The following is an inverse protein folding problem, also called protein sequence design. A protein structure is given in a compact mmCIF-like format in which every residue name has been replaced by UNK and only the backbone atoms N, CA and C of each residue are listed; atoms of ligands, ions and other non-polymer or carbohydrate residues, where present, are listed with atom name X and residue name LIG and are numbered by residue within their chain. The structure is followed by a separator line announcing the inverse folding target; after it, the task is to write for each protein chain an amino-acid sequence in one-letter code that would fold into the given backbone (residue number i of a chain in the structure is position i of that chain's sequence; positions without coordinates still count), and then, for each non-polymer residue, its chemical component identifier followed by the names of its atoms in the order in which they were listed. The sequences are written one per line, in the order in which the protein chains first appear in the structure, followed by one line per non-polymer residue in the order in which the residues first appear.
data_IF_025513650226
#
_entry.id   IF_025513650226
#
_cell.length_a   1.000
_cell.length_b   1.000
_cell.length_c   1.000
_cell.angle_alpha   90.00
_cell.angle_beta   90.00
_cell.angle_gamma   90.00
#
_symmetry.space_group_name_H-M   'P 1'
#
loop_
_entity.id
_entity.type
_entity.pdbx_description
1 polymer ?
#
# COMPACT_ATOMS: atom_id res chain seq x y z
N UNK A 1 -27.12 -0.38 6.24
CA UNK A 1 -27.42 -1.49 5.05
C UNK A 1 -28.49 -2.22 5.36
N UNK A 2 -29.22 -2.78 5.12
CA UNK A 2 -30.80 -3.60 5.44
C UNK A 2 -29.72 -5.00 5.70
N UNK A 3 -30.96 -5.82 6.55
CA UNK A 3 -30.31 -7.17 7.19
C UNK A 3 -29.75 -7.97 6.04
N UNK A 4 -31.36 -8.27 5.22
CA UNK A 4 -31.40 -9.02 3.45
C UNK A 4 -29.87 -9.27 2.93
N UNK A 5 -29.81 -7.94 2.76
CA UNK A 5 -27.81 -7.22 1.65
C UNK A 5 -27.11 -8.23 2.28
N UNK A 6 -26.99 -7.59 3.68
CA UNK A 6 -26.07 -8.10 4.74
C UNK A 6 -25.81 -9.60 4.68
N UNK A 7 -27.03 -10.30 4.85
CA UNK A 7 -27.24 -12.13 5.00
C UNK A 7 -26.78 -12.23 3.68
N UNK A 8 -26.90 -12.05 2.69
CA UNK A 8 -27.04 -12.54 1.28
C UNK A 8 -25.03 -12.39 0.78
N UNK A 9 -24.56 -11.15 0.83
CA UNK A 9 -23.03 -10.64 1.02
C UNK A 9 -22.49 -11.88 1.46
N UNK A 10 -23.01 -12.02 2.61
CA UNK A 10 -21.98 -13.26 3.38
C UNK A 10 -22.38 -14.64 2.77
N UNK A 11 -23.82 -14.83 2.40
CA UNK A 11 -23.53 -16.16 2.43
C UNK A 11 -23.08 -16.36 0.63
N UNK A 12 -22.97 -14.98 -0.25
CA UNK A 12 -22.30 -15.44 -1.43
C UNK A 12 -20.42 -15.57 -1.51
N UNK A 13 -19.88 -14.98 -0.25
CA UNK A 13 -18.64 -15.14 0.16
C UNK A 13 -18.30 -16.17 0.71
N UNK A 14 -19.39 -16.55 1.04
CA UNK A 14 -18.83 -17.85 2.58
C UNK A 14 -19.09 -19.41 1.02
N UNK A 15 -20.28 -19.29 0.42
CA UNK A 15 -20.12 -19.82 -0.63
C UNK A 15 -19.51 -20.20 -2.02
N UNK A 16 -19.05 -18.48 -2.12
CA UNK A 16 -18.05 -18.26 -3.25
C UNK A 16 -19.12 -19.08 -4.66
N UNK A 17 -20.42 -18.01 -4.49
CA UNK A 17 -21.28 -18.00 -5.50
C UNK A 17 -22.14 -16.84 -5.43
N UNK A 18 -22.30 -16.15 -6.24
CA UNK A 18 -22.92 -15.28 -6.37
C UNK A 18 -24.76 -15.53 -6.27
N UNK A 19 -25.26 -16.99 -6.51
CA UNK A 19 -26.46 -16.75 -6.56
C UNK A 19 -26.80 -17.19 -5.08
N UNK A 20 -25.59 -17.86 -4.28
CA UNK A 20 -26.00 -18.26 -3.37
C UNK A 20 -27.02 -17.62 -2.06
N UNK A 21 -26.82 -15.83 -2.07
CA UNK A 21 -27.93 -14.90 -1.82
C UNK A 21 -29.38 -15.12 -1.83
N UNK A 22 -29.50 -15.74 -2.68
CA UNK A 22 -30.79 -15.46 -3.91
C UNK A 22 -32.10 -15.97 -2.52
N UNK A 23 -31.42 -16.48 -1.56
CA UNK A 23 -32.86 -17.25 -0.97
C UNK A 23 -32.73 -15.97 0.52
N UNK A 24 -32.39 -15.11 0.29
CA UNK A 24 -32.52 -13.70 1.32
C UNK A 24 -33.35 -12.97 0.58
N UNK A 25 -33.58 -13.04 -0.77
CA UNK A 25 -34.19 -11.88 -1.74
C UNK A 25 -36.27 -11.58 -1.47
N UNK A 26 -36.11 -10.95 -0.93
CA UNK A 26 -37.33 -10.66 -0.15
C UNK A 26 -38.27 -10.08 -1.73
N UNK A 27 -39.11 -11.21 -1.83
CA UNK A 27 -40.58 -10.50 -3.08
C UNK A 27 -41.45 -10.09 -2.52
N UNK A 28 -41.19 -8.66 -2.86
CA UNK A 28 -41.98 -7.84 -2.07
C UNK A 28 -41.44 -6.80 -1.01
N UNK A 29 -41.08 -4.95 -1.77
CA UNK A 29 -41.48 -3.71 -1.02
C UNK A 29 -41.28 -3.98 -0.04
N UNK A 30 -39.97 -4.28 0.76
CA UNK A 30 -39.68 -3.74 2.18
C UNK A 30 -39.47 -2.09 1.87
N UNK A 31 -40.08 -1.29 3.00
CA UNK A 31 -39.76 0.42 2.90
C UNK A 31 -38.70 0.72 3.42
N UNK A 32 -37.72 -0.11 3.47
CA UNK A 32 -36.01 0.28 4.01
C UNK A 32 -35.64 1.00 3.37
N UNK A 33 -35.63 2.23 3.76
CA UNK A 33 -34.89 3.26 3.18
C UNK A 33 -33.33 2.81 3.16
N UNK A 34 -32.85 3.66 1.71
CA UNK A 34 -31.13 2.87 1.78
C UNK A 34 -30.21 3.68 2.37
N UNK A 35 -29.34 3.36 2.96
CA UNK A 35 -28.57 3.51 4.10
C UNK A 35 -27.71 4.45 2.77
N UNK A 36 -27.70 6.21 3.25
CA UNK A 36 -26.49 6.85 2.35
C UNK A 36 -25.15 6.74 1.99
N UNK A 37 -24.59 5.91 3.01
CA UNK A 37 -23.10 5.17 2.87
C UNK A 37 -23.23 3.93 3.74
N UNK A 38 -23.62 2.99 3.22
CA UNK A 38 -23.09 1.79 4.06
C UNK A 38 -21.71 1.20 4.28
N UNK A 39 -21.25 0.80 5.47
CA UNK A 39 -20.11 0.44 5.61
C UNK A 39 -19.32 -0.96 5.71
N UNK A 40 -18.76 -1.43 5.06
CA UNK A 40 -18.06 -2.67 5.31
C UNK A 40 -16.72 -2.72 5.95
N UNK A 41 -16.06 -3.25 7.10
CA UNK A 41 -14.60 -3.59 7.35
C UNK A 41 -14.26 -4.35 7.54
N UNK A 42 -12.84 -4.27 6.63
CA UNK A 42 -12.14 -5.46 7.01
C UNK A 42 -11.03 -5.20 7.82
N UNK A 43 -10.89 -6.37 8.91
CA UNK A 43 -9.31 -5.83 9.84
C UNK A 43 -8.55 -7.16 9.93
N UNK A 44 -7.71 -6.83 10.30
CA UNK A 44 -6.78 -7.58 10.43
C UNK A 44 -6.03 -7.97 11.98
N UNK A 45 -6.50 -9.39 12.27
CA UNK A 45 -6.58 -9.49 13.81
C UNK A 45 -5.16 -9.44 14.46
N UNK A 46 -3.96 -9.65 13.80
CA UNK A 46 -3.03 -9.80 14.09
C UNK A 46 -2.19 -8.72 14.13
N UNK A 47 -2.77 -7.43 13.21
CA UNK A 47 -2.03 -5.86 13.76
C UNK A 47 -2.48 -5.26 14.81
N UNK A 48 -1.55 -4.47 15.40
CA UNK A 48 -1.92 -3.38 16.69
C UNK A 48 -1.77 -4.55 18.19
N UNK A 49 -0.67 -5.11 17.73
CA UNK A 49 -0.24 -5.97 18.77
C UNK A 49 -0.83 -6.80 19.72
N UNK A 50 -1.79 -7.85 19.00
CA UNK A 50 -2.72 -8.38 19.34
C UNK A 50 -4.13 -7.74 19.68
N UNK A 51 -4.34 -6.58 19.53
CA UNK A 51 -5.60 -6.16 20.25
C UNK A 51 -6.87 -5.75 18.91
N UNK A 52 -6.72 -6.37 17.75
CA UNK A 52 -7.06 -6.66 16.79
C UNK A 52 -8.79 -7.16 16.74
N UNK A 53 -8.55 -8.60 17.72
CA UNK A 53 -9.88 -9.21 17.76
C UNK A 53 -10.45 -8.27 19.05
N UNK A 54 -10.11 -7.44 19.84
CA UNK A 54 -10.60 -7.03 20.93
C UNK A 54 -11.68 -5.61 19.99
N UNK A 55 -11.16 -4.96 18.91
CA UNK A 55 -11.58 -3.98 17.76
C UNK A 55 -12.78 -4.67 17.21
N UNK A 56 -12.25 -6.15 16.77
CA UNK A 56 -13.33 -6.42 15.61
C UNK A 56 -14.39 -6.63 16.72
N UNK A 57 -14.63 -6.92 17.81
CA UNK A 57 -15.53 -7.56 18.41
C UNK A 57 -16.27 -6.33 18.69
N UNK A 58 -15.91 -5.41 18.65
CA UNK A 58 -16.52 -4.07 19.45
C UNK A 58 -17.53 -3.60 17.89
N UNK A 59 -16.34 -3.77 16.91
CA UNK A 59 -17.01 -3.30 15.64
C UNK A 59 -18.31 -3.94 15.10
N UNK A 60 -18.58 -5.16 15.33
CA UNK A 60 -19.47 -5.85 15.23
C UNK A 60 -20.67 -6.25 16.45
N UNK A 61 -19.88 -5.25 17.46
CA UNK A 61 -21.58 -4.54 18.06
C UNK A 61 -21.88 -3.69 17.73
N UNK A 62 -21.30 -2.52 16.75
CA UNK A 62 -21.37 -1.55 16.43
C UNK A 62 -22.17 -1.04 15.09
N UNK A 63 -21.99 -2.42 14.58
CA UNK A 63 -22.37 -2.04 13.01
C UNK A 63 -23.55 -3.68 12.82
N UNK A 64 -22.62 -4.57 12.83
CA UNK A 64 -23.10 -6.20 12.30
C UNK A 64 -22.21 -7.22 12.36
N UNK A 65 -22.49 -8.09 12.54
CA UNK A 65 -21.56 -9.50 12.12
C UNK A 65 -20.63 -9.62 10.91
N UNK A 66 -22.28 -9.14 9.98
CA UNK A 66 -21.84 -9.32 8.61
C UNK A 66 -21.36 -8.29 7.83
N UNK A 67 -21.10 -7.38 8.26
CA UNK A 67 -20.12 -6.27 7.60
C UNK A 67 -18.65 -6.31 8.45
N UNK A 68 -18.40 -7.34 9.73
CA UNK A 68 -17.09 -7.04 9.82
C UNK A 68 -16.37 -8.51 9.13
N UNK A 69 -15.17 -8.27 8.72
CA UNK A 69 -14.83 -9.51 8.02
C UNK A 69 -13.37 -9.60 8.30
N UNK A 70 -13.02 -10.82 9.15
CA UNK A 70 -11.88 -11.38 9.27
C UNK A 70 -11.04 -11.68 8.13
N UNK A 71 -9.81 -10.72 7.76
CA UNK A 71 -9.16 -10.95 6.81
C UNK A 71 -8.32 -12.28 6.95
N UNK A 72 -8.21 -13.38 7.78
CA UNK A 72 -7.72 -14.47 7.86
C UNK A 72 -9.35 -15.55 6.92
N UNK A 73 -10.15 -15.30 7.20
CA UNK A 73 -11.93 -15.84 7.21
C UNK A 73 -11.60 -15.73 5.68
N UNK A 74 -11.77 -14.47 5.12
CA UNK A 74 -12.38 -13.75 3.81
C UNK A 74 -11.04 -12.78 3.49
N UNK A 75 -11.20 -13.34 2.17
CA UNK A 75 -9.94 -12.56 1.28
C UNK A 75 -10.53 -11.14 0.61
N UNK A 76 -10.04 -10.29 0.22
CA UNK A 76 -10.75 -9.31 -0.08
C UNK A 76 -11.50 -9.55 -1.62
N UNK A 77 -10.06 -10.03 -2.42
CA UNK A 77 -10.99 -10.53 -3.89
C UNK A 77 -12.19 -11.40 -3.44
N UNK A 78 -12.70 -12.32 -2.48
CA UNK A 78 -13.83 -13.16 -2.52
C UNK A 78 -14.47 -11.75 -2.59
N UNK A 79 -14.66 -11.07 -1.40
CA UNK A 79 -15.89 -9.72 -1.04
C UNK A 79 -15.81 -9.04 -3.00
N UNK A 80 -14.53 -8.73 -3.09
CA UNK A 80 -14.64 -8.05 -4.84
C UNK A 80 -15.73 -9.09 -6.05
N UNK A 81 -15.44 -10.48 -5.93
CA UNK A 81 -15.96 -11.09 -6.59
C UNK A 81 -17.43 -11.78 -6.39
N UNK A 82 -17.58 -11.96 -4.88
CA UNK A 82 -19.00 -12.37 -4.67
C UNK A 82 -19.69 -11.57 -3.99
N UNK A 83 -19.06 -10.72 -2.39
CA UNK A 83 -20.14 -9.53 -2.14
C UNK A 83 -20.40 -8.48 -2.97
N UNK A 84 -19.49 -8.08 -3.65
CA UNK A 84 -19.94 -6.97 -4.57
C UNK A 84 -20.67 -7.52 -6.25
N UNK A 85 -20.38 -8.63 -6.42
CA UNK A 85 -20.96 -9.58 -7.32
C UNK A 85 -22.69 -9.70 -7.04
N UNK A 86 -22.94 -10.06 -5.59
CA UNK A 86 -23.70 -9.90 -5.24
C UNK A 86 -25.11 -8.81 -5.29
N UNK A 87 -24.14 -7.75 -5.24
CA UNK A 87 -24.91 -6.46 -4.88
C UNK A 87 -25.04 -6.02 -6.08
N UNK A 88 -24.16 -6.25 -7.30
CA UNK A 88 -24.35 -5.80 -8.92
C UNK A 88 -25.41 -6.94 -9.69
N UNK A 89 -25.34 -8.12 -9.26
CA UNK A 89 -26.98 -8.79 -9.66
C UNK A 89 -27.92 -8.47 -9.19
N UNK A 90 -27.77 -7.69 -7.92
CA UNK A 90 -29.25 -7.21 -7.44
C UNK A 90 -29.77 -6.35 -7.42
N UNK A 91 -28.68 -5.35 -7.95
CA UNK A 91 -29.06 -3.81 -8.74
C UNK A 91 -30.08 -3.59 -9.69
N UNK A 92 -29.93 -4.52 -10.63
CA UNK A 92 -31.06 -4.62 -11.36
C UNK A 92 -32.57 -5.05 -10.68
N UNK A 93 -32.39 -5.70 -9.76
CA UNK A 93 -34.01 -5.68 -9.54
C UNK A 93 -34.32 -4.92 -8.03
N UNK A 94 -33.59 -4.52 -7.47
CA UNK A 94 -33.90 -3.94 -6.08
C UNK A 94 -32.93 -2.62 -6.26
N UNK A 95 -33.52 -1.19 -5.84
CA UNK A 95 -33.16 -0.19 -5.65
C UNK A 95 -32.14 0.29 -4.64
N UNK A 96 -32.58 -0.63 -3.52
CA UNK A 96 -31.87 -0.67 -2.15
C UNK A 96 -30.35 -1.43 -2.20
N UNK A 97 -30.64 -2.76 -3.15
CA UNK A 97 -29.11 -2.86 -3.66
C UNK A 97 -28.27 -1.72 -4.95
N UNK A 98 -29.39 -1.39 -5.27
CA UNK A 98 -28.61 -0.14 -6.17
C UNK A 98 -27.78 0.48 -5.59
N UNK A 99 -28.65 1.29 -4.86
CA UNK A 99 -27.55 2.72 -4.07
C UNK A 99 -26.46 2.19 -2.84
N UNK A 100 -26.99 0.66 -2.57
CA UNK A 100 -25.78 0.05 -1.27
C UNK A 100 -24.93 -0.16 -2.45
N UNK A 101 -24.80 -0.60 -3.42
CA UNK A 101 -23.54 -0.63 -4.69
C UNK A 101 -23.15 0.63 -5.17
N UNK A 102 -23.73 0.88 -5.34
CA UNK A 102 -23.12 2.79 -5.54
C UNK A 102 -22.75 3.29 -4.39
N UNK A 103 -23.15 3.41 -3.45
CA UNK A 103 -22.44 4.11 -2.25
C UNK A 103 -21.99 3.50 -0.67
N UNK A 104 -21.77 2.14 -1.21
CA UNK A 104 -20.65 1.60 -0.03
C UNK A 104 -19.40 1.86 0.16
N UNK A 105 -18.76 2.09 1.32
CA UNK A 105 -17.55 2.25 1.62
C UNK A 105 -16.87 1.21 1.99
N UNK A 106 -15.69 0.98 2.29
CA UNK A 106 -14.72 -0.48 2.76
C UNK A 106 -13.95 0.70 3.87
N UNK A 107 -13.88 -0.26 5.11
CA UNK A 107 -13.07 0.43 6.46
C UNK A 107 -12.00 -0.51 6.50
N UNK A 108 -10.85 -0.57 6.85
CA UNK A 108 -9.70 -1.03 6.76
C UNK A 108 -8.82 -0.92 7.98
N UNK A 109 -9.06 -1.99 8.80
CA UNK A 109 -8.55 -1.94 10.15
C UNK A 109 -7.17 -2.86 9.88
N UNK A 110 -6.13 -2.09 10.00
CA UNK A 110 -4.56 -2.74 9.32
C UNK A 110 -3.39 -1.63 9.54
N UNK A 111 -2.47 -2.41 8.97
CA UNK A 111 -1.09 -1.29 8.95
C UNK A 111 -1.41 -1.17 7.00
N UNK A 112 -0.31 -0.20 6.41
CA UNK A 112 -0.10 0.07 5.40
C UNK A 112 -0.40 -1.29 4.44
N UNK A 113 0.48 -2.01 4.90
CA UNK A 113 0.08 -3.05 3.55
C UNK A 113 -1.02 -4.22 4.00
N UNK A 114 -1.71 -4.01 4.87
CA UNK A 114 -2.79 -4.30 4.90
C UNK A 114 -3.99 -3.51 3.94
N UNK A 115 -3.53 -2.34 4.15
CA UNK A 115 -4.55 -1.03 3.14
C UNK A 115 -3.94 -1.79 1.58
N UNK A 116 -2.56 -1.27 1.27
CA UNK A 116 -2.38 -1.87 0.11
C UNK A 116 -2.83 -2.99 -0.33
N UNK A 117 -3.34 -4.21 0.31
CA UNK A 117 -3.80 -5.35 -0.40
C UNK A 117 -5.50 -4.97 -0.66
N UNK A 118 -5.85 -4.70 0.22
CA UNK A 118 -7.65 -4.55 -0.10
C UNK A 118 -7.70 -3.11 -1.55
N UNK A 119 -6.39 -2.20 -1.21
CA UNK A 119 -6.53 -1.29 -2.56
C UNK A 119 -6.84 -1.94 -4.08
N UNK A 120 -5.19 -3.29 -3.93
CA UNK A 120 -5.00 -4.00 -4.76
C UNK A 120 -5.96 -5.20 -5.67
N UNK A 121 -6.48 -5.71 -4.42
CA UNK A 121 -7.77 -6.01 -4.98
C UNK A 121 -9.07 -5.16 -5.38
N UNK A 122 -9.50 -3.97 -4.74
CA UNK A 122 -10.53 -3.77 -5.37
C UNK A 122 -10.25 -2.50 -7.11
N UNK A 123 -8.91 -2.52 -7.13
CA UNK A 123 -8.62 -1.89 -8.16
C UNK A 123 -9.07 -2.94 -9.70
N UNK A 124 -8.83 -3.91 -9.54
CA UNK A 124 -9.65 -4.54 -10.20
C UNK A 124 -10.79 -4.55 -11.17
N UNK A 125 -11.61 -3.59 -9.89
CA UNK A 125 -13.10 -2.87 -10.94
C UNK A 125 -12.98 -1.90 -11.84
N UNK A 126 -12.23 -1.17 -11.57
CA UNK A 126 -11.84 -0.11 -12.81
C UNK A 126 -11.32 -1.10 -14.17
N UNK A 127 -11.04 -1.78 -14.81
CA UNK A 127 -10.88 -2.39 -16.13
C UNK A 127 -12.82 -3.04 -16.19
N UNK A 128 -13.50 -2.93 -15.51
CA UNK A 128 -15.07 -3.29 -15.65
C UNK A 128 -15.44 -2.66 -15.54
N UNK A 129 -15.44 -1.49 -15.67
CA UNK A 129 -16.18 -0.11 -16.24
C UNK A 129 -18.08 -0.36 -15.87
N UNK A 130 -18.35 -1.14 -14.88
CA UNK A 130 -19.74 -1.41 -15.16
C UNK A 130 -19.99 -0.71 -13.41
N UNK A 131 -19.47 -0.13 -12.05
CA UNK A 131 -19.91 0.01 -10.91
C UNK A 131 -18.60 1.02 -10.50
N UNK A 132 -18.97 1.53 -9.82
CA UNK A 132 -17.74 2.42 -9.07
C UNK A 132 -17.25 1.46 -8.38
N UNK A 133 -15.79 2.10 -7.94
CA UNK A 133 -15.00 1.23 -6.84
C UNK A 133 -15.02 2.15 -5.79
N UNK A 134 -15.81 1.01 -4.77
CA UNK A 134 -16.06 1.55 -3.12
C UNK A 134 -14.53 2.05 -2.59
N UNK A 135 -15.02 3.24 -1.86
CA UNK A 135 -13.76 4.29 -1.31
C UNK A 135 -13.44 3.51 -0.73
N UNK A 136 -12.10 4.02 0.35
CA UNK A 136 -11.07 3.16 1.21
C UNK A 136 -11.10 4.14 2.38
N UNK A 137 -11.47 4.11 3.45
CA UNK A 137 -10.90 4.23 4.93
C UNK A 137 -10.42 3.49 5.80
N UNK A 138 -9.28 4.44 6.63
CA UNK A 138 -8.51 3.70 7.46
C UNK A 138 -8.68 3.36 8.76
N UNK A 139 -8.44 2.78 9.37
CA UNK A 139 -8.15 2.59 11.11
C UNK A 139 -6.65 1.98 11.11
N UNK A 140 -6.12 3.14 11.61
CA UNK A 140 -4.22 2.86 11.62
C UNK A 140 -4.25 1.48 13.10
N UNK A 141 -3.57 0.56 12.28
CA UNK A 141 -3.50 -0.33 13.50
C UNK A 141 -1.69 -0.98 13.15
N UNK A 142 -0.91 -0.35 12.07
CA UNK A 142 0.35 -0.86 11.91
C UNK A 142 1.06 -0.05 12.88
N UNK A 143 2.37 -0.21 12.76
CA UNK A 143 3.53 0.62 13.33
C UNK A 143 3.94 2.17 12.78
N UNK A 144 4.30 2.33 11.06
CA UNK A 144 4.11 3.66 10.46
C UNK A 144 2.74 4.43 10.14
N UNK A 145 1.51 3.47 9.73
CA UNK A 145 0.60 4.01 8.91
C UNK A 145 0.81 5.35 8.49
N UNK A 146 1.71 5.44 7.54
CA UNK A 146 1.99 6.48 6.44
C UNK A 146 0.54 6.59 5.61
N UNK A 147 -0.26 6.04 4.68
CA UNK A 147 -1.25 5.71 3.92
C UNK A 147 -2.32 6.89 5.05
N UNK A 148 -2.60 6.13 6.61
CA UNK A 148 -3.45 6.31 6.96
C UNK A 148 -3.13 7.80 7.37
N UNK A 149 -2.10 8.24 7.72
CA UNK A 149 -1.07 9.64 8.16
C UNK A 149 -1.81 10.76 6.96
N UNK A 150 -1.68 10.27 5.63
CA UNK A 150 -1.99 10.84 4.36
C UNK A 150 -3.11 11.47 4.46
N UNK A 151 -4.11 10.65 4.61
CA UNK A 151 -5.31 10.74 4.07
C UNK A 151 -5.88 11.18 5.69
N UNK A 152 -5.28 11.94 6.94
CA UNK A 152 -6.12 12.38 8.08
C UNK A 152 -6.61 11.40 8.77
N UNK A 153 -6.68 10.41 8.70
CA UNK A 153 -6.83 8.90 10.08
C UNK A 153 -5.80 9.26 11.10
N UNK A 154 -4.72 9.25 10.95
CA UNK A 154 -3.68 9.83 12.15
C UNK A 154 -2.70 7.93 12.17
N UNK A 155 -1.56 8.54 13.11
CA UNK A 155 -0.79 7.39 12.90
C UNK A 155 -0.93 6.37 13.99
N UNK A 156 -2.10 6.37 15.11
CA UNK A 156 -2.49 5.16 16.15
C UNK A 156 -3.86 5.58 15.93
N UNK A 157 -4.25 4.22 16.54
CA UNK A 157 -5.92 4.23 17.04
C UNK A 157 -6.34 3.67 18.24
N UNK A 158 -6.52 4.55 19.36
CA UNK A 158 -7.57 4.59 20.39
C UNK A 158 -8.68 3.51 20.53
N UNK A 159 -8.18 2.07 20.27
CA UNK A 159 -9.33 1.01 20.09
C UNK A 159 -10.47 0.54 21.47
N UNK A 160 -9.47 0.76 22.60
CA UNK A 160 -10.35 0.75 23.63
C UNK A 160 -11.33 1.06 23.95
N UNK A 161 -11.18 2.85 23.06
CA UNK A 161 -12.47 4.08 23.32
C UNK A 161 -13.40 3.69 22.59
N UNK A 162 -14.66 3.42 22.83
CA UNK A 162 -16.09 3.13 21.90
C UNK A 162 -16.30 4.29 21.05
N UNK A 163 -16.26 5.69 22.14
CA UNK A 163 -16.35 7.01 21.15
C UNK A 163 -15.22 7.36 20.15
N UNK A 164 -14.21 6.34 19.62
CA UNK A 164 -12.99 6.92 18.94
C UNK A 164 -13.85 6.11 17.86
N UNK A 165 -14.22 4.60 18.30
CA UNK A 165 -14.75 4.20 17.31
C UNK A 165 -15.64 4.36 16.14
N UNK A 166 -16.60 5.26 17.12
CA UNK A 166 -17.92 5.41 16.53
C UNK A 166 -17.61 6.76 15.40
N UNK A 167 -16.50 7.50 16.32
CA UNK A 167 -16.18 8.88 15.31
C UNK A 167 -15.26 8.20 14.11
N UNK A 168 -14.85 7.38 14.60
CA UNK A 168 -14.29 6.33 12.87
C UNK A 168 -15.14 5.99 11.89
N UNK A 169 -15.88 5.26 12.31
CA UNK A 169 -17.30 4.96 11.52
C UNK A 169 -18.04 6.31 10.65
N UNK A 170 -18.31 7.07 11.72
CA UNK A 170 -19.12 8.41 10.95
C UNK A 170 -18.34 9.10 9.79
N UNK A 171 -17.03 9.05 10.46
CA UNK A 171 -15.71 9.66 9.51
C UNK A 171 -15.72 8.82 8.05
N UNK A 172 -15.60 7.33 7.95
CA UNK A 172 -16.27 7.05 7.19
C UNK A 172 -17.25 6.57 6.12
N UNK A 173 -18.27 7.01 6.84
CA UNK A 173 -19.42 7.05 6.28
C UNK A 173 -19.64 8.46 5.05
N UNK A 174 -19.00 9.56 5.91
CA UNK A 174 -19.28 11.14 5.51
C UNK A 174 -18.03 11.67 5.12
N UNK A 175 -17.16 10.98 5.37
CA UNK A 175 -15.71 11.67 4.59
C UNK A 175 -15.80 11.53 3.14
N UNK A 176 -15.21 12.94 2.72
CA UNK A 176 -14.93 13.55 1.70
C UNK A 176 -14.41 12.04 0.89
N UNK A 177 -14.70 12.05 -0.33
CA UNK A 177 -13.45 11.24 -1.06
C UNK A 177 -12.80 12.52 -2.00
N UNK A 178 -11.27 11.33 -2.04
CA UNK A 178 -10.43 11.61 -2.30
C UNK A 178 -9.33 10.52 -3.03
N UNK A 179 -8.43 10.95 -3.63
CA UNK A 179 -7.83 9.83 -4.81
C UNK A 179 -6.28 9.32 -4.15
N UNK A 180 -5.41 8.64 -4.79
CA UNK A 180 -4.14 8.41 -4.02
C UNK A 180 -3.99 7.46 -5.73
N UNK A 181 -2.91 8.31 -6.06
CA UNK A 181 -2.05 7.50 -7.07
C UNK A 181 -1.29 6.10 -6.85
N UNK A 182 -1.40 5.27 -7.70
CA UNK A 182 -1.08 4.06 -7.17
C UNK A 182 0.05 3.79 -8.65
N UNK A 183 1.39 3.19 -8.43
CA UNK A 183 2.42 3.10 -9.11
C UNK A 183 2.90 1.27 -9.30
N UNK A 184 2.85 0.92 -10.52
CA UNK A 184 3.14 -0.05 -11.33
C UNK A 184 4.50 0.07 -11.36
N UNK A 185 5.16 -1.59 -10.94
CA UNK A 185 6.95 -1.76 -10.70
C UNK A 185 6.87 -2.93 -11.34
N UNK A 186 7.93 -2.70 -12.88
CA UNK A 186 8.04 -3.90 -13.53
C UNK A 186 9.68 -4.54 -13.22
N UNK A 187 10.02 -4.94 -12.93
CA UNK A 187 11.58 -5.55 -12.00
C UNK A 187 11.68 -6.51 -12.91
N UNK A 188 12.85 -6.27 -14.44
CA UNK A 188 13.53 -7.36 -15.43
C UNK A 188 14.90 -7.94 -14.95
N UNK A 189 15.17 -8.94 -14.78
CA UNK A 189 16.68 -9.77 -14.18
C UNK A 189 17.31 -10.64 -14.92
N UNK A 190 18.36 -11.12 -15.59
CA UNK A 190 18.80 -12.26 -15.68
C UNK A 190 18.20 -13.11 -14.87
N UNK A 191 18.23 -14.58 -16.16
CA UNK A 191 17.49 -15.92 -15.64
C UNK A 191 18.50 -16.21 -15.07
N UNK A 192 18.03 -17.31 -14.31
CA UNK A 192 19.06 -18.35 -13.20
C UNK A 192 18.48 -18.31 -12.07
N UNK A 193 18.86 -17.25 -11.28
CA UNK A 193 18.38 -17.09 -9.82
C UNK A 193 16.92 -16.67 -9.47
N UNK A 194 16.29 -17.75 -8.62
CA UNK A 194 15.24 -17.30 -7.83
C UNK A 194 15.02 -16.10 -7.26
N UNK A 195 14.43 -15.09 -7.30
CA UNK A 195 14.27 -14.44 -5.77
C UNK A 195 12.92 -14.93 -5.27
N UNK A 196 12.89 -14.44 -4.06
CA UNK A 196 11.30 -14.48 -3.02
C UNK A 196 11.91 -13.06 -3.04
N UNK A 197 10.41 -12.79 -4.45
CA UNK A 197 9.85 -11.47 -4.10
C UNK A 197 8.72 -11.00 -2.56
N UNK A 198 8.88 -9.88 -2.36
CA UNK A 198 7.66 -9.52 -1.83
C UNK A 198 6.31 -9.80 -1.76
N UNK A 199 5.51 -10.35 -1.29
CA UNK A 199 3.71 -11.10 -1.90
C UNK A 199 3.18 -9.52 -2.93
N UNK A 200 3.56 -8.67 -3.08
CA UNK A 200 3.19 -7.41 -3.82
C UNK A 200 3.70 -7.11 -5.16
N UNK A 201 5.03 -8.34 -5.43
CA UNK A 201 5.38 -8.64 -6.41
C UNK A 201 5.20 -9.96 -7.16
N UNK A 202 4.72 -10.22 -8.28
CA UNK A 202 4.26 -11.74 -8.63
C UNK A 202 5.14 -11.57 -9.77
N UNK A 203 5.32 -12.68 -10.36
CA UNK A 203 6.26 -13.45 -11.44
C UNK A 203 4.78 -13.45 -12.36
N UNK A 204 5.63 -13.20 -13.73
CA UNK A 204 5.00 -12.98 -15.08
C UNK A 204 5.73 -13.45 -15.67
N UNK A 205 5.11 -14.11 -16.91
CA UNK A 205 5.50 -14.98 -18.37
C UNK A 205 5.40 -13.77 -19.32
N UNK A 206 6.92 -13.10 -19.70
CA UNK A 206 7.09 -12.47 -20.83
C UNK A 206 6.82 -10.86 -20.40
N UNK A 207 7.38 -9.98 -20.88
CA UNK A 207 6.83 -8.96 -21.05
C UNK A 207 8.03 -9.07 -22.85
N UNK A 208 7.11 -8.51 -23.79
CA UNK A 208 8.40 -8.12 -24.70
C UNK A 208 8.97 -7.23 -24.74
N UNK A 209 10.24 -7.34 -24.52
CA UNK A 209 11.18 -6.25 -24.65
C UNK A 209 11.02 -5.58 -26.01
N UNK A 210 10.55 -4.28 -25.51
CA UNK A 210 10.54 -2.98 -26.62
C UNK A 210 11.59 -3.23 -27.42
N UNK A 211 11.35 -3.34 -28.97
CA UNK A 211 12.66 -3.67 -29.98
C UNK A 211 12.94 -2.42 -30.27
N UNK A 212 12.91 -0.91 -29.41
CA UNK A 212 13.08 0.03 -30.01
C UNK A 212 13.90 0.47 -29.04
N UNK A 213 14.52 -0.22 -27.91
CA UNK A 213 15.55 0.18 -26.93
C UNK A 213 17.13 -0.48 -27.72
N UNK A 214 17.53 0.36 -27.97
CA UNK A 214 19.38 0.11 -28.16
C UNK A 214 19.89 -0.15 -26.96
N UNK A 215 19.67 -1.12 -26.26
CA UNK A 215 20.43 -1.47 -25.34
C UNK A 215 22.18 -1.70 -25.39
N UNK A 216 23.14 -0.99 -24.91
CA UNK A 216 24.19 -1.25 -25.55
C UNK A 216 24.58 -2.74 -24.78
N UNK A 217 24.65 -3.96 -24.91
CA UNK A 217 24.80 -4.70 -24.34
C UNK A 217 24.00 -6.10 -24.85
N UNK A 218 24.43 -7.34 -24.76
CA UNK A 218 23.99 -8.60 -24.95
C UNK A 218 23.14 -8.56 -24.46
N UNK A 219 21.62 -9.20 -25.16
CA UNK A 219 20.32 -9.56 -24.41
C UNK A 219 20.41 -11.03 -23.72
N UNK A 220 20.24 -11.28 -22.29
CA UNK A 220 20.12 -12.62 -21.63
C UNK A 220 19.39 -13.46 -22.85
N UNK A 221 19.69 -15.00 -22.60
CA UNK A 221 18.73 -15.69 -23.09
C UNK A 221 17.47 -16.22 -22.68
N UNK A 222 17.46 -15.83 -21.41
CA UNK A 222 16.29 -15.27 -20.12
C UNK A 222 15.89 -14.93 -19.39
N UNK A 223 15.11 -14.50 -19.26
CA UNK A 223 14.91 -12.90 -18.21
C UNK A 223 13.26 -13.50 -17.63
N UNK A 224 14.20 -13.05 -15.90
CA UNK A 224 12.78 -13.21 -15.02
C UNK A 224 11.88 -12.01 -14.57
N UNK A 225 11.09 -11.80 -14.84
CA UNK A 225 9.83 -10.78 -14.72
C UNK A 225 9.30 -10.81 -13.49
N UNK A 226 8.83 -9.66 -12.66
CA UNK A 226 7.90 -9.34 -11.46
C UNK A 226 7.69 -8.53 -12.01
N UNK A 227 6.38 -8.04 -11.87
CA UNK A 227 5.06 -7.30 -11.59
C UNK A 227 4.62 -6.70 -10.32
N UNK A 228 4.47 -5.48 -9.91
CA UNK A 228 3.36 -5.11 -8.77
C UNK A 228 3.08 -3.84 -8.74
N UNK A 229 2.15 -3.71 -7.75
CA UNK A 229 1.51 -2.17 -7.69
C UNK A 229 1.71 -1.78 -6.22
N UNK A 230 2.86 -0.39 -6.39
CA UNK A 230 2.65 0.51 -4.71
C UNK A 230 2.04 1.57 -4.54
N UNK A 231 1.73 1.87 -3.21
CA UNK A 231 0.91 2.89 -2.54
C UNK A 231 1.52 4.10 -2.15
N UNK A 232 2.69 3.51 -1.57
CA UNK A 232 3.72 4.42 -0.68
C UNK A 232 4.68 5.29 -1.30
N UNK A 233 5.77 4.02 -1.51
CA UNK A 233 7.39 4.19 -1.86
C UNK A 233 7.76 2.95 -2.19
N UNK A 234 8.96 2.92 -3.57
CA UNK A 234 9.80 1.82 -3.91
C UNK A 234 11.08 2.88 -3.54
N UNK A 235 12.20 1.67 -2.67
CA UNK A 235 13.73 2.29 -2.29
C UNK A 235 14.83 1.12 -2.69
N UNK A 236 15.92 1.49 -2.87
CA UNK A 236 16.90 0.66 -3.19
C UNK A 236 18.06 1.32 -2.33
N UNK A 237 18.73 0.13 -1.91
CA UNK A 237 19.75 0.51 -0.94
C UNK A 237 20.12 0.31 0.72
N UNK A 238 20.69 1.10 1.48
CA UNK A 238 21.26 1.09 2.62
C UNK A 238 19.93 1.15 3.77
N UNK A 239 18.45 1.91 2.71
CA UNK A 239 17.33 1.94 3.63
C UNK A 239 16.91 0.77 3.60
N UNK A 240 16.34 0.28 2.45
CA UNK A 240 15.76 -1.56 1.99
C UNK A 240 16.50 -2.34 2.87
N UNK A 241 18.02 -2.38 2.87
CA UNK A 241 18.48 -3.14 3.38
C UNK A 241 18.45 -3.27 5.40
N UNK A 242 18.35 -2.13 6.14
CA UNK A 242 17.28 -1.87 7.34
C UNK A 242 16.17 -2.43 7.38
N UNK A 243 15.65 -2.39 6.46
CA UNK A 243 14.49 -3.25 6.35
C UNK A 243 14.19 -4.26 6.34
N UNK A 244 15.43 -5.08 5.79
CA UNK A 244 15.60 -6.14 5.06
C UNK A 244 16.09 -6.81 6.49
N UNK A 245 17.10 -6.46 7.41
CA UNK A 245 17.52 -6.95 8.62
C UNK A 245 15.98 -6.83 9.92
N UNK A 246 15.73 -5.82 9.81
CA UNK A 246 14.35 -6.03 10.42
C UNK A 246 13.21 -6.86 10.17
N UNK A 247 13.07 -7.43 9.14
CA UNK A 247 12.18 -7.68 8.48
C UNK A 247 12.37 -9.52 9.17
N UNK A 248 13.84 -9.98 9.09
CA UNK A 248 14.13 -11.01 9.06
C UNK A 248 14.08 -11.18 11.27
N UNK A 249 14.48 -10.15 11.52
CA UNK A 249 14.59 -10.58 13.01
C UNK A 249 13.08 -10.35 13.37
N UNK A 250 12.29 -9.52 12.58
CA UNK A 250 10.71 -9.88 13.24
C UNK A 250 10.56 -11.34 13.12
N UNK A 251 10.92 -11.70 12.32
CA UNK A 251 10.22 -13.48 11.71
C UNK A 251 11.19 -14.89 12.71
N UNK A 252 12.41 -14.64 12.89
CA UNK A 252 13.06 -15.17 14.11
C UNK A 252 12.66 -14.86 15.31
N UNK A 253 12.16 -13.26 15.66
CA UNK A 253 12.41 -12.96 17.43
C UNK A 253 11.30 -12.23 17.35
N UNK A 254 9.70 -12.55 17.13
CA UNK A 254 8.69 -12.02 16.95
C UNK A 254 8.48 -11.56 18.30
N UNK A 255 8.86 -12.01 19.67
CA UNK A 255 8.46 -11.55 20.91
C UNK A 255 9.80 -9.70 20.99
N UNK A 256 10.66 -9.66 20.32
CA UNK A 256 10.93 -8.36 20.26
C UNK A 256 10.12 -7.40 19.29
N UNK A 257 9.48 -7.58 18.91
CA UNK A 257 9.08 -7.05 17.09
C UNK A 257 7.57 -6.59 18.26
N UNK A 258 6.40 -6.96 19.21
CA UNK A 258 5.37 -6.63 19.47
C UNK A 258 4.56 -5.71 19.52
N UNK A 259 5.15 -4.55 19.33
CA UNK A 259 4.53 -2.91 19.64
C UNK A 259 5.20 -1.87 18.95
N UNK A 260 4.05 -1.34 18.33
CA UNK A 260 5.14 0.11 17.36
C UNK A 260 6.19 0.67 18.23
N UNK A 261 5.96 1.02 19.06
CA UNK A 261 7.57 1.61 19.95
C UNK A 261 8.64 1.10 20.00
N UNK A 262 8.28 -0.52 20.04
CA UNK A 262 9.84 -1.43 20.11
C UNK A 262 10.22 -1.65 18.85
N UNK A 263 9.14 -1.32 17.93
CA UNK A 263 9.78 -1.97 16.36
C UNK A 263 10.30 -0.29 16.02
N UNK A 264 9.93 0.50 16.20
CA UNK A 264 10.67 1.92 15.92
C UNK A 264 12.10 1.87 16.81
N UNK A 265 12.57 1.07 17.81
CA UNK A 265 13.59 1.61 18.28
C UNK A 265 14.50 0.32 17.94
N UNK A 266 14.17 -0.79 17.68
CA UNK A 266 14.68 -1.52 16.55
C UNK A 266 14.90 -1.32 15.47
N UNK A 267 14.17 -0.75 14.47
CA UNK A 267 14.74 -0.24 13.08
C UNK A 267 15.20 0.96 13.40
N UNK A 268 15.23 2.18 14.03
CA UNK A 268 16.45 3.21 14.41
C UNK A 268 17.62 2.18 14.97
N UNK A 269 17.56 1.20 15.94
CA UNK A 269 19.32 0.25 16.21
C UNK A 269 20.12 0.16 15.07
N UNK A 270 19.15 -0.43 14.21
CA UNK A 270 19.37 -0.77 12.59
C UNK A 270 20.03 0.19 12.00
N UNK A 271 19.30 1.13 11.88
CA UNK A 271 19.70 2.13 10.53
C UNK A 271 21.07 2.94 11.58
N UNK A 272 21.31 2.70 12.39
CA UNK A 272 22.62 3.54 13.65
C UNK A 272 23.75 2.57 13.13
N UNK A 273 23.41 0.95 13.60
CA UNK A 273 24.39 0.09 13.25
C UNK A 273 24.84 -0.30 11.79
N UNK A 274 24.22 -0.09 11.08
CA UNK A 274 24.79 0.07 9.53
C UNK A 274 26.23 1.31 9.34
N UNK A 275 27.20 0.77 10.47
CA UNK A 275 28.05 1.91 10.08
C UNK A 275 28.81 1.61 8.49
N UNK A 276 29.71 2.58 8.16
CA UNK A 276 30.63 2.55 7.24
C UNK A 276 30.28 2.18 6.04
N UNK A 277 29.33 1.08 5.53
CA UNK A 277 29.02 0.80 3.85
C UNK A 277 29.75 2.32 2.76
N UNK A 278 30.53 2.27 2.56
CA UNK A 278 31.38 3.25 1.50
C UNK A 278 30.94 3.71 0.19
N UNK A 279 30.24 2.47 -0.50
CA UNK A 279 29.85 2.74 -2.02
C UNK A 279 28.53 3.75 -2.10
N UNK A 280 28.52 4.82 -3.01
CA UNK A 280 27.49 5.51 -3.58
C UNK A 280 26.56 4.37 -4.37
N UNK A 281 25.48 4.71 -4.33
CA UNK A 281 24.21 3.47 -5.42
C UNK A 281 24.32 4.31 -6.57
N UNK A 282 24.76 5.69 -7.09
CA UNK A 282 24.57 5.97 -7.94
C UNK A 282 25.99 6.26 -8.87
N UNK A 283 26.17 5.84 -10.29
CA UNK A 283 27.01 6.25 -11.14
C UNK A 283 27.94 8.05 -11.29
N UNK A 284 26.43 9.01 -11.28
CA UNK A 284 26.97 10.57 -11.05
C UNK A 284 27.73 10.79 -9.50
N UNK A 285 28.95 10.80 -9.19
CA UNK A 285 29.51 11.34 -8.12
C UNK A 285 28.98 12.57 -7.48
N UNK A 286 28.33 13.58 -8.33
CA UNK A 286 27.63 14.18 -7.59
C UNK A 286 26.43 13.73 -6.56
N UNK A 287 25.91 12.95 -6.72
CA UNK A 287 24.91 12.51 -6.39
C UNK A 287 24.80 11.76 -5.18
N UNK A 288 26.20 11.04 -5.05
CA UNK A 288 26.88 10.38 -3.85
C UNK A 288 25.66 10.34 -2.45
N UNK A 289 24.73 9.65 -2.61
CA UNK A 289 23.63 8.27 -1.96
C UNK A 289 24.12 7.27 -1.68
N UNK A 290 23.32 6.89 -0.62
CA UNK A 290 23.42 5.22 -0.47
C UNK A 290 21.90 4.78 -0.94
N UNK A 291 20.98 5.48 -0.64
CA UNK A 291 19.84 4.94 -0.73
C UNK A 291 19.11 5.68 -1.28
N UNK A 292 18.34 5.37 -2.65
CA UNK A 292 17.39 6.29 -3.70
C UNK A 292 15.63 5.54 -2.89
N UNK A 293 14.96 6.70 -2.50
CA UNK A 293 13.70 6.36 -2.40
C UNK A 293 12.58 7.18 -3.69
N UNK A 294 12.00 6.57 -4.10
CA UNK A 294 10.55 6.89 -5.22
C UNK A 294 9.80 7.38 -4.07
N UNK A 295 8.94 8.23 -3.54
CA UNK A 295 8.04 8.06 -2.50
C UNK A 295 6.78 9.44 -3.50
N UNK A 296 5.42 8.39 -3.07
CA UNK A 296 4.24 8.94 -3.66
C UNK A 296 3.60 9.96 -2.69
N UNK A 297 3.71 10.08 -1.30
CA UNK A 297 3.00 10.47 -0.24
C UNK A 297 3.82 11.70 0.09
N UNK A 298 3.19 12.47 0.75
CA UNK A 298 3.76 13.72 1.35
C UNK A 298 5.39 13.13 2.50
N UNK A 299 4.84 12.02 3.08
CA UNK A 299 5.39 11.78 4.44
C UNK A 299 5.93 10.49 4.02
N UNK A 300 7.26 9.77 4.59
CA UNK A 300 7.77 8.57 4.86
C UNK A 300 8.27 8.32 6.07
N UNK A 301 8.30 7.06 6.89
CA UNK A 301 8.89 6.71 7.85
C UNK A 301 8.10 6.97 9.36
N UNK A 302 6.80 6.99 9.11
CA UNK A 302 5.65 7.51 10.33
C UNK A 302 5.48 8.67 10.81
N UNK A 303 4.80 9.14 8.77
CA UNK A 303 4.85 10.73 9.44
C UNK A 303 5.79 11.83 8.80
N UNK A 304 6.93 11.68 8.94
CA UNK A 304 7.98 12.43 8.27
C UNK A 304 8.20 13.19 7.19
N UNK A 305 8.13 14.56 6.95
CA UNK A 305 8.39 15.16 5.70
C UNK A 305 9.54 15.34 5.53
N UNK A 306 10.11 14.35 4.62
CA UNK A 306 11.91 14.16 4.39
C UNK A 306 12.84 15.48 3.81
N UNK A 307 11.78 16.24 3.33
CA UNK A 307 12.49 17.70 2.76
C UNK A 307 11.91 18.65 3.53
N UNK A 308 10.80 18.92 4.77
CA UNK A 308 10.30 19.82 5.33
C UNK A 308 9.73 20.60 4.54
N UNK A 309 9.17 21.73 5.07
CA UNK A 309 8.56 22.75 4.20
C UNK A 309 9.55 23.72 3.40
N UNK A 310 9.44 23.28 1.58
CA UNK A 310 10.40 24.02 0.98
C UNK A 310 9.74 25.26 0.93
N UNK A 311 10.49 26.09 0.73
CA UNK A 311 10.07 27.77 0.40
C UNK A 311 10.10 27.80 -0.94
N UNK A 312 8.86 28.84 -1.29
CA UNK A 312 8.18 28.72 -2.73
C UNK A 312 9.31 29.62 -3.58
N UNK A 313 10.35 29.99 -3.18
CA UNK A 313 11.60 29.99 -4.47
C UNK A 313 12.60 29.14 -4.37
N UNK A 314 12.47 28.08 -3.78
CA UNK A 314 13.45 26.81 -4.16
C UNK A 314 12.64 25.96 -4.70
N UNK A 315 11.05 26.16 -4.85
CA UNK A 315 10.20 25.05 -5.80
C UNK A 315 10.64 25.50 -7.24
N UNK A 316 10.61 26.58 -7.31
CA UNK A 316 10.67 27.61 -8.25
C UNK A 316 12.10 27.37 -8.81
N UNK A 317 13.03 27.51 -8.16
CA UNK A 317 14.57 27.35 -8.75
C UNK A 317 15.18 26.18 -9.00
N UNK A 318 14.18 24.78 -8.50
CA UNK A 318 14.29 23.86 -8.78
C UNK A 318 13.22 23.25 -10.05
N UNK A 319 12.46 23.95 -10.35
CA UNK A 319 11.33 23.76 -11.00
C UNK A 319 10.22 21.93 -10.55
N UNK A 320 10.57 22.26 -9.20
CA UNK A 320 9.31 21.72 -8.02
C UNK A 320 8.03 22.38 -7.90
N UNK A 321 7.19 21.35 -7.81
CA UNK A 321 5.63 21.57 -7.40
C UNK A 321 5.47 20.93 -6.28
N UNK A 322 4.30 21.36 -5.43
CA UNK A 322 4.41 21.09 -3.86
C UNK A 322 3.67 19.31 -4.09
N UNK A 323 4.10 18.47 -3.44
CA UNK A 323 3.79 16.90 -3.23
C UNK A 323 2.15 16.69 -2.55
N UNK A 324 1.78 16.31 -3.84
CA UNK A 324 0.36 16.02 -3.52
C UNK A 324 0.69 13.87 -3.84
N UNK A 325 -0.30 13.36 -3.38
CA UNK A 325 -0.89 11.90 -3.06
C UNK A 325 -1.58 11.75 -4.66
N UNK A 326 -1.68 12.72 -5.40
CA UNK A 326 -2.75 12.22 -6.87
C UNK A 326 -2.24 13.41 -7.77
N UNK A 327 -1.07 13.45 -7.55
CA UNK A 327 -0.67 14.92 -8.80
C UNK A 327 0.14 13.82 -10.06
N UNK A 328 0.11 12.97 -9.81
CA UNK A 328 0.93 12.01 -10.68
C UNK A 328 2.10 11.79 -10.81
N UNK A 329 3.13 12.39 -9.55
CA UNK A 329 4.56 12.44 -9.66
C UNK A 329 5.11 11.64 -8.64
N UNK A 330 6.08 11.28 -8.90
CA UNK A 330 7.04 10.69 -7.62
C UNK A 330 7.82 11.92 -7.25
N UNK A 331 7.93 11.84 -5.65
CA UNK A 331 9.38 12.37 -5.61
C UNK A 331 10.65 11.72 -5.03
N UNK A 332 11.43 12.06 -5.63
CA UNK A 332 13.11 11.29 -5.66
C UNK A 332 13.67 11.96 -4.66
N UNK A 333 14.13 10.97 -3.36
CA UNK A 333 15.36 11.68 -2.52
C UNK A 333 16.35 10.57 -2.33
N UNK A 334 17.58 11.00 -2.19
CA UNK A 334 18.42 10.26 -1.79
C UNK A 334 18.72 10.39 0.34
N UNK A 335 19.48 9.14 0.44
CA UNK A 335 19.98 9.20 1.97
C UNK A 335 21.52 8.91 1.63
N UNK A 336 22.08 9.79 2.47
CA UNK A 336 23.31 9.60 2.49
C UNK A 336 24.25 8.42 2.99
N UNK A 337 24.04 8.27 4.53
CA UNK A 337 24.47 7.23 5.11
C UNK A 337 23.52 7.16 5.97
N UNK A 338 23.61 5.88 7.02
CA UNK A 338 22.55 5.68 8.60
C UNK A 338 21.98 6.81 9.56
N UNK A 339 23.56 7.41 9.80
CA UNK A 339 22.81 9.11 10.71
C UNK A 339 22.64 9.53 10.14
N UNK A 340 22.68 9.92 8.49
CA UNK A 340 21.70 10.74 7.82
C UNK A 340 20.23 10.53 7.72
N UNK A 341 20.14 9.06 7.93
CA UNK A 341 19.07 8.54 7.58
C UNK A 341 17.95 8.41 8.75
N UNK A 342 18.83 8.37 9.85
CA UNK A 342 17.98 8.43 11.61
C UNK A 342 17.61 10.17 11.97
N UNK A 343 18.60 11.07 11.37
CA UNK A 343 18.77 12.37 11.94
C UNK A 343 17.12 13.48 10.83
N UNK A 344 17.33 12.29 9.76
CA UNK A 344 15.66 12.79 9.06
C UNK A 344 14.65 12.43 9.39
N UNK A 345 14.46 11.11 10.08
CA UNK A 345 13.51 10.77 10.46
C UNK A 345 12.95 11.11 11.92
N UNK A 346 14.46 11.85 12.49
CA UNK A 346 13.58 12.71 13.23
C UNK A 346 13.57 14.27 13.32
N UNK A 347 13.84 14.38 12.30
CA UNK A 347 13.69 16.07 11.77
C UNK A 347 14.51 17.02 11.98
N UNK A 348 15.90 16.59 12.02
CA UNK A 348 17.04 17.45 12.34
C UNK A 348 17.51 17.99 11.05
N UNK A 349 17.79 17.26 10.42
CA UNK A 349 18.03 17.68 9.34
C UNK A 349 17.18 16.97 7.87
N UNK A 350 16.96 17.65 6.31
CA UNK A 350 16.61 17.18 5.51
C UNK A 350 17.43 15.61 4.27
N UNK A 351 16.76 15.57 3.93
CA UNK A 351 17.18 14.58 2.91
C UNK A 351 16.88 15.42 1.55
N UNK A 352 18.43 14.67 1.03
CA UNK A 352 18.74 15.05 -0.07
C UNK A 352 17.49 15.18 -1.90
N UNK A 353 16.55 16.18 -1.66
CA UNK A 353 15.53 15.91 -2.61
C UNK A 353 16.38 16.09 -4.38
N UNK A 354 15.96 14.69 -5.12
CA UNK A 354 17.13 14.83 -6.32
C UNK A 354 15.91 15.40 -7.45
N UNK A 355 15.11 14.64 -7.75
CA UNK A 355 14.13 15.24 -8.86
C UNK A 355 12.43 14.63 -8.32
N UNK A 356 11.65 14.96 -8.97
CA UNK A 356 10.19 14.90 -9.47
C UNK A 356 9.91 14.24 -10.97
N UNK A 357 9.25 12.92 -10.70
CA UNK A 357 9.07 12.08 -11.94
C UNK A 357 8.21 11.23 -11.98
N UNK A 358 7.28 11.73 -13.25
CA UNK A 358 5.96 10.71 -13.85
C UNK A 358 6.17 9.22 -14.12
N UNK A 359 7.56 8.91 -14.25
CA UNK A 359 7.69 7.55 -14.63
C UNK A 359 9.28 7.69 -14.78
N UNK A 360 9.95 6.34 -14.21
CA UNK A 360 11.31 6.24 -13.41
C UNK A 360 11.66 5.15 -14.29
N UNK A 361 13.16 4.57 -14.65
CA UNK A 361 13.34 3.72 -15.30
C UNK A 361 15.16 4.06 -14.17
N UNK A 362 15.17 2.76 -13.51
CA UNK A 362 16.42 2.30 -13.07
C UNK A 362 17.35 1.48 -13.63
N UNK A 363 18.34 1.39 -14.00
CA UNK A 363 19.50 0.32 -14.88
C UNK A 363 20.54 0.18 -13.15
N UNK A 364 20.15 -1.37 -12.55
CA UNK A 364 21.15 -1.44 -11.68
C UNK A 364 21.97 -2.77 -11.98
N UNK A 365 23.68 -2.01 -12.13
CA UNK A 365 24.85 -2.81 -12.33
C UNK A 365 24.97 -3.59 -11.17
N UNK A 366 25.43 -4.69 -10.94
CA UNK A 366 26.22 -5.07 -9.68
C UNK A 366 27.81 -4.69 -9.52
N UNK A 367 27.95 -4.93 -10.36
CA UNK A 367 29.45 -4.54 -10.61
C UNK A 367 30.33 -5.31 -9.65
N UNK A 368 31.26 -5.16 -8.39
CA UNK A 368 31.28 -6.28 -7.77
C UNK A 368 30.50 -6.77 -6.79
N UNK A 369 29.37 -6.19 -6.70
CA UNK A 369 28.13 -6.79 -5.64
C UNK A 369 27.42 -8.19 -6.72
N UNK A 370 27.32 -8.66 -5.11
CA UNK A 370 26.56 -9.72 -5.71
C UNK A 370 24.80 -9.69 -5.10
N UNK A 371 24.52 -9.08 -4.65
CA UNK A 371 23.08 -8.67 -3.94
C UNK A 371 22.93 -6.98 -4.06
N UNK A 372 21.71 -6.79 -4.38
CA UNK A 372 21.61 -5.35 -3.96
C UNK A 372 20.08 -4.96 -2.91
N UNK A 373 19.67 -4.33 -2.47
CA UNK A 373 18.15 -4.75 -1.13
C UNK A 373 17.64 -3.58 -1.99
N UNK A 374 16.17 -4.41 -1.87
CA UNK A 374 15.30 -3.44 -2.36
C UNK A 374 13.57 -3.48 -1.56
N UNK A 375 12.92 -2.52 -1.48
CA UNK A 375 12.04 -2.25 -1.00
C UNK A 375 10.94 -2.21 -1.73
N UNK A 376 9.62 -2.21 -1.64
CA UNK A 376 8.61 -1.72 -1.69
C UNK A 376 7.29 -1.65 -0.47
N UNK A 377 6.72 -0.72 -0.12
CA UNK A 377 5.67 -0.33 0.83
C UNK A 377 6.03 -1.40 2.05
N UNK A 378 6.68 -0.98 2.31
CA UNK A 378 7.41 -1.41 3.70
C UNK A 378 7.75 -3.54 3.72
N UNK A 379 8.01 -3.99 2.40
CA UNK A 379 8.10 -5.11 2.16
C UNK A 379 9.56 -5.18 1.22
N UNK A 380 11.01 -5.59 2.08
CA UNK A 380 11.91 -5.85 1.35
C UNK A 380 12.49 -6.89 0.77
N UNK A 381 12.71 -7.18 0.01
CA UNK A 381 13.81 -8.41 -0.77
C UNK A 381 15.24 -8.28 -1.04
N UNK A 382 15.85 -9.09 -0.99
CA UNK A 382 17.39 -9.28 -1.39
C UNK A 382 17.42 -8.99 -2.96
N UNK A 383 17.28 -8.82 -3.92
CA UNK A 383 18.01 -8.85 -5.29
C UNK A 383 19.23 -8.93 -5.81
N UNK A 384 19.58 -10.12 -6.26
CA UNK A 384 20.74 -10.98 -7.05
C UNK A 384 20.94 -9.97 -8.27
N UNK A 385 22.12 -9.57 -8.19
CA UNK A 385 22.86 -8.64 -8.90
C UNK A 385 24.03 -9.36 -10.29
N UNK A 386 23.97 -9.10 -11.35
CA UNK A 386 24.97 -9.64 -12.55
C UNK A 386 25.75 -8.78 -12.50
N UNK A 387 26.97 -9.40 -12.69
CA UNK A 387 28.56 -8.80 -13.14
C UNK A 387 28.55 -8.34 -14.83
N UNK A 388 27.79 -9.08 -15.33
CA UNK A 388 27.51 -9.03 -16.99
C UNK A 388 26.34 -8.29 -17.50
N UNK A 389 25.02 -8.26 -17.00
CA UNK A 389 23.57 -7.78 -17.59
C UNK A 389 22.93 -6.71 -16.03
N UNK A 390 22.68 -5.83 -16.67
CA UNK A 390 22.08 -5.17 -15.51
C UNK A 390 20.33 -5.34 -15.78
N UNK A 391 20.40 -5.47 -13.74
CA UNK A 391 18.34 -5.55 -13.25
C UNK A 391 17.88 -4.10 -13.87
N UNK A 392 16.73 -3.87 -14.70
CA UNK A 392 15.92 -3.03 -14.60
C UNK A 392 14.63 -3.11 -14.19
N UNK A 393 14.61 -1.92 -13.75
CA UNK A 393 13.30 -1.48 -12.73
C UNK A 393 12.72 -0.39 -13.41
N UNK A 394 11.45 -0.56 -13.87
CA UNK A 394 10.52 0.63 -14.60
C UNK A 394 9.06 0.55 -13.55
N UNK A 395 9.32 2.19 -13.48
CA UNK A 395 7.68 2.08 -12.87
C UNK A 395 7.08 3.38 -13.29
N UNK A 396 6.11 3.06 -13.35
CA UNK A 396 4.82 3.88 -14.22
C UNK A 396 3.19 3.91 -13.53
N UNK A 397 3.04 5.35 -13.60
CA UNK A 397 1.69 5.36 -12.73
C UNK A 397 0.56 4.70 -13.22
N UNK A 398 -0.10 4.36 -12.43
CA UNK A 398 -1.05 2.98 -12.89
C UNK A 398 -2.61 4.18 -13.53
N UNK A 399 -2.80 3.75 -14.15
CA UNK A 399 -4.04 4.53 -14.51
C UNK A 399 -5.11 4.86 -14.33
N UNK A 400 -5.31 3.96 -13.24
CA UNK A 400 -6.74 4.84 -12.40
C UNK A 400 -6.32 5.07 -10.70
N UNK A 401 -6.61 6.00 -10.70
CA UNK A 401 -6.28 6.02 -9.05
C UNK A 401 -7.19 5.36 -8.09
N UNK A 402 -6.73 4.62 -6.64
CA UNK A 402 -7.42 4.51 -5.83
C UNK A 402 -8.50 5.37 -5.23
N UNK A 403 -9.57 5.20 -4.70
CA UNK A 403 -10.71 6.00 -4.29
C UNK A 403 -10.59 5.94 -2.58
N UNK A 404 -10.00 6.79 -2.16
CA UNK A 404 -9.83 6.84 -0.50
C UNK A 404 -10.94 7.73 -0.19
N UNK A 405 -10.72 7.80 1.42
CA UNK A 405 -12.12 8.45 2.32
C UNK A 405 -10.91 9.22 2.89
N UNK A 406 -11.38 10.42 2.95
CA UNK A 406 -10.84 11.39 3.95
C UNK A 406 -10.97 11.63 5.12
N UNK A 407 -9.90 11.21 6.10
CA UNK A 407 -10.30 11.40 7.86
C UNK A 407 -10.99 12.33 8.30
N UNK A 408 -10.08 13.66 8.06
CA UNK A 408 -10.66 15.26 8.72
C UNK A 408 -11.65 15.46 8.58
#
# INVERSE_FOLDING_TARGET
MPLYLRLAMLDCIKKKDVDAGDQHFQTSGSEDDPCENPVVVFINPKSGGRNGSVLQDRLQHMISQEQVFDLHNVKPDEFVRYGLGCLEKWAEKDNCAKETRKNIRVVVAGGDGTVGWVLGCLGVLHEKDQFPVPPVAIIPLGTGNDLARSFGWGGSFPFSRRSAIKRALQRATNGRICHLDSWHVVVQMPGGEVVDPPHSLKTTEVCDVDQNLKIEGRVPDKVNCYEGVFYNYFSIGMDAQVAYGFHHLRNEKPYLAQGPISNKIIYSGYSCSQGWFLTPCMSDPSLSVRAIVALNLHSYGSGRNPWGNLKPDYLQKRGFVEAHVDDGILEIFGLKQGWHASFVMVELISAKHIAQASSIRLELSGGDWRDAFLQMDGEPWKQPMSKEYSTIVEIKRVPFPSVMVNGE
#
